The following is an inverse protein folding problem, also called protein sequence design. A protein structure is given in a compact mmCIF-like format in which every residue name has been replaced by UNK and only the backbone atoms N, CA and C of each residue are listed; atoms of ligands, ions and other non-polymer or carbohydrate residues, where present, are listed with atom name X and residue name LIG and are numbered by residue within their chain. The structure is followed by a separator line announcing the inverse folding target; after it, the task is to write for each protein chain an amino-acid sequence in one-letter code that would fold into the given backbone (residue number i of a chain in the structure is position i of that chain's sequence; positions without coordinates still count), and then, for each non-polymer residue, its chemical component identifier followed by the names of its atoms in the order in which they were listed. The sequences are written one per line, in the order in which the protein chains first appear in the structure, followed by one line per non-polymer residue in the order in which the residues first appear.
data_IF_370259365333
#
_entry.id   IF_370259365333
#
_cell.length_a   1.000
_cell.length_b   1.000
_cell.length_c   1.000
_cell.angle_alpha   90.00
_cell.angle_beta   90.00
_cell.angle_gamma   90.00
#
_symmetry.space_group_name_H-M   'P 1'
#
loop_
_entity.id
_entity.type
_entity.pdbx_description
1 polymer ?
#
# COMPACT_ATOMS: atom_id res chain seq x y z
N UNK A 1 -20.18 -6.52 20.77
CA UNK A 1 -19.10 -6.37 20.27
C UNK A 1 -18.26 -6.75 20.69
N UNK A 2 -17.66 -8.31 20.23
CA UNK A 2 -15.96 -8.92 21.37
C UNK A 2 -15.22 -7.85 21.61
N UNK A 3 -14.50 -8.39 22.83
CA UNK A 3 -13.34 -7.27 22.82
C UNK A 3 -12.15 -7.60 21.51
N UNK A 4 -11.74 -8.26 20.72
CA UNK A 4 -10.85 -8.29 19.66
C UNK A 4 -11.90 -7.35 18.61
N UNK A 5 -13.17 -7.40 18.51
CA UNK A 5 -13.55 -5.98 17.55
C UNK A 5 -13.16 -4.50 17.95
N UNK A 6 -13.67 -4.30 19.52
CA UNK A 6 -13.02 -3.02 20.50
C UNK A 6 -11.70 -2.78 19.85
N UNK A 7 -10.75 -3.80 19.84
CA UNK A 7 -9.45 -3.47 19.50
C UNK A 7 -8.96 -3.38 17.98
N UNK A 8 -9.44 -3.91 17.07
CA UNK A 8 -9.95 -3.79 16.11
C UNK A 8 -10.40 -2.28 15.32
N UNK A 9 -11.35 -1.74 16.15
CA UNK A 9 -11.60 -0.57 15.55
C UNK A 9 -11.22 0.51 16.45
N UNK A 10 -10.07 0.40 17.49
CA UNK A 10 -8.67 1.20 17.92
C UNK A 10 -7.81 1.18 17.66
N UNK A 11 -7.38 0.67 16.52
CA UNK A 11 -6.19 0.68 15.39
C UNK A 11 -6.39 1.62 14.54
N UNK A 12 -5.76 1.58 13.97
CA UNK A 12 -4.73 2.76 12.80
C UNK A 12 -5.96 3.01 11.93
N UNK A 13 -6.33 1.65 11.11
CA UNK A 13 -6.84 1.67 10.35
C UNK A 13 -8.63 1.64 10.34
N UNK A 14 -8.72 0.85 11.50
CA UNK A 14 -9.72 1.50 12.44
C UNK A 14 -10.27 2.76 12.98
N UNK A 15 -10.00 3.41 13.15
CA UNK A 15 -9.96 4.74 13.35
C UNK A 15 -10.51 5.91 12.09
N UNK A 16 -9.57 5.20 10.85
CA UNK A 16 -9.77 5.88 9.51
C UNK A 16 -11.20 5.16 9.21
N UNK A 17 -11.41 4.20 9.04
CA UNK A 17 -12.60 3.82 8.91
C UNK A 17 -13.83 3.93 9.71
N UNK A 18 -13.69 4.65 11.22
CA UNK A 18 -14.61 4.79 11.91
C UNK A 18 -14.80 6.26 11.09
N UNK A 19 -14.18 7.11 11.28
CA UNK A 19 -13.94 8.17 10.62
C UNK A 19 -14.96 8.52 9.29
N UNK A 20 -14.78 7.53 8.47
CA UNK A 20 -15.89 7.58 7.27
C UNK A 20 -16.92 6.93 7.23
N UNK A 21 -17.10 6.05 8.40
CA UNK A 21 -18.68 5.49 8.16
C UNK A 21 -19.52 6.54 9.04
N UNK A 22 -18.78 7.51 10.39
CA UNK A 22 -19.97 8.75 10.77
C UNK A 22 -19.78 9.95 10.01
N UNK A 23 -18.92 10.06 9.01
CA UNK A 23 -19.16 11.13 7.62
C UNK A 23 -20.03 10.71 7.04
N UNK A 24 -20.03 9.31 6.58
CA UNK A 24 -20.80 8.87 5.88
C UNK A 24 -22.47 9.13 5.92
N UNK A 25 -23.08 8.55 7.16
CA UNK A 25 -23.73 8.97 8.30
C UNK A 25 -24.13 9.97 8.17
N UNK A 26 -23.38 11.33 8.72
CA UNK A 26 -23.64 12.57 8.41
C UNK A 26 -24.50 13.21 6.98
N UNK A 27 -23.90 12.61 6.54
CA UNK A 27 -24.08 12.85 4.78
C UNK A 27 -25.28 12.47 4.14
N UNK A 28 -25.99 10.61 4.87
CA UNK A 28 -27.24 10.33 4.55
C UNK A 28 -27.90 10.86 5.37
N UNK A 29 -27.82 11.61 6.90
CA UNK A 29 -29.06 12.12 7.34
C UNK A 29 -28.90 13.45 6.61
N UNK A 30 -28.17 13.71 6.85
CA UNK A 30 -28.29 15.83 6.21
C UNK A 30 -27.35 16.15 5.29
N UNK A 31 -27.99 16.23 4.04
CA UNK A 31 -27.28 16.13 2.84
C UNK A 31 -26.91 18.14 2.86
N UNK A 32 -26.19 18.25 3.80
CA UNK A 32 -25.18 19.72 3.62
C UNK A 32 -23.96 19.77 2.82
N UNK A 33 -23.57 21.11 2.42
CA UNK A 33 -21.86 21.06 1.47
C UNK A 33 -21.19 21.01 2.56
N UNK A 34 -21.31 20.97 4.51
CA UNK A 34 -20.20 20.72 5.12
C UNK A 34 -20.09 19.28 5.44
N UNK A 35 -21.11 18.34 5.22
CA UNK A 35 -21.20 16.93 4.94
C UNK A 35 -20.51 16.14 3.91
N UNK A 36 -20.86 16.88 3.01
CA UNK A 36 -20.29 16.35 2.03
C UNK A 36 -18.80 16.59 1.63
N UNK A 37 -17.96 17.85 2.10
CA UNK A 37 -16.98 17.93 2.56
C UNK A 37 -16.44 17.36 3.42
N UNK A 38 -17.18 16.89 4.54
CA UNK A 38 -16.03 16.27 5.40
C UNK A 38 -16.38 14.87 4.91
N UNK A 39 -17.14 13.98 4.60
CA UNK A 39 -16.76 12.78 3.55
C UNK A 39 -15.72 12.97 2.78
N UNK A 40 -15.66 13.99 1.78
CA UNK A 40 -14.76 13.87 1.01
C UNK A 40 -13.07 13.52 1.72
N UNK A 41 -13.18 14.24 2.68
CA UNK A 41 -11.64 14.41 3.34
C UNK A 41 -11.69 12.93 3.84
N UNK A 42 -12.29 12.73 4.57
CA UNK A 42 -12.51 11.66 5.45
C UNK A 42 -12.35 9.86 4.49
N UNK A 43 -12.66 9.79 3.39
CA UNK A 43 -12.68 9.41 2.39
C UNK A 43 -10.92 9.11 2.15
N UNK A 44 -10.78 9.99 1.76
CA UNK A 44 -9.06 10.60 1.21
C UNK A 44 -8.11 10.39 2.40
N UNK A 45 -8.59 10.83 3.64
CA UNK A 45 -7.28 10.26 4.87
C UNK A 45 -7.70 8.62 4.83
N UNK A 46 -8.76 8.49 4.86
CA UNK A 46 -8.61 6.37 4.83
C UNK A 46 -7.83 5.91 3.42
N UNK A 47 -8.23 6.55 2.59
CA UNK A 47 -7.49 6.13 1.12
C UNK A 47 -5.48 6.21 1.77
N UNK A 48 -5.19 7.45 1.73
CA UNK A 48 -3.79 7.65 2.61
C UNK A 48 -3.71 6.56 3.41
N UNK A 49 -4.16 6.24 4.67
CA UNK A 49 -4.04 5.11 5.20
C UNK A 49 -4.09 3.78 4.48
N UNK A 50 -4.40 3.38 4.11
CA UNK A 50 -4.37 2.23 3.37
C UNK A 50 -3.39 1.99 2.43
N UNK A 51 -3.19 3.13 1.65
CA UNK A 51 -1.85 2.99 0.41
C UNK A 51 -0.84 3.10 1.15
N UNK A 52 -0.56 3.56 2.75
CA UNK A 52 0.72 3.33 3.68
C UNK A 52 0.79 1.72 4.28
N UNK A 53 -0.30 1.53 4.55
CA UNK A 53 -0.39 -0.29 5.04
C UNK A 53 0.04 -1.12 3.80
N UNK A 54 -0.60 -0.86 2.71
CA UNK A 54 -0.87 -1.48 1.48
C UNK A 54 0.78 -1.81 0.84
N UNK A 55 1.71 -0.53 1.03
CA UNK A 55 2.89 -0.31 0.83
C UNK A 55 3.87 -1.15 1.77
N UNK A 56 3.67 -0.82 2.92
CA UNK A 56 4.48 -1.79 4.18
C UNK A 56 4.36 -2.99 3.75
N UNK A 57 3.04 -3.74 3.85
CA UNK A 57 2.80 -5.21 3.55
C UNK A 57 3.27 -5.83 2.44
N UNK A 58 3.39 -5.28 1.27
CA UNK A 58 4.21 -5.81 -0.10
C UNK A 58 5.48 -5.52 0.00
N UNK A 59 5.84 -4.38 0.81
CA UNK A 59 7.22 -4.24 1.29
C UNK A 59 8.35 -5.35 1.80
N UNK A 60 7.84 -5.57 2.76
CA UNK A 60 8.07 -6.63 3.88
C UNK A 60 8.11 -7.79 3.22
N UNK A 61 7.12 -8.47 2.55
CA UNK A 61 6.74 -9.42 1.83
C UNK A 61 7.99 -9.15 0.72
N UNK A 62 8.15 -8.89 -0.08
CA UNK A 62 9.23 -8.22 -1.11
C UNK A 62 10.78 -8.22 -0.21
N UNK A 63 10.79 -7.69 0.52
CA UNK A 63 12.27 -7.95 1.14
C UNK A 63 12.53 -9.47 1.71
N UNK A 64 11.30 -10.32 1.92
CA UNK A 64 11.67 -11.26 2.88
C UNK A 64 12.31 -12.47 1.63
N UNK A 65 11.24 -12.35 0.28
CA UNK A 65 11.72 -13.24 -0.95
C UNK A 65 12.76 -12.44 -2.11
N UNK A 66 13.41 -11.42 -1.02
CA UNK A 66 14.50 -10.78 -2.14
C UNK A 66 13.90 -10.20 -3.76
N UNK A 67 12.69 -9.90 -4.11
CA UNK A 67 12.22 -9.21 -4.84
C UNK A 67 12.67 -7.74 -5.27
N UNK A 68 12.87 -7.05 -4.47
CA UNK A 68 13.26 -5.48 -4.41
C UNK A 68 14.44 -5.19 -4.96
N UNK A 69 14.51 -4.10 -5.68
CA UNK A 69 15.83 -3.89 -6.03
C UNK A 69 16.31 -2.23 -4.92
N UNK A 70 17.62 -2.19 -5.14
CA UNK A 70 17.93 -0.87 -4.15
C UNK A 70 16.88 0.36 -5.08
N UNK A 71 17.11 0.61 -6.66
CA UNK A 71 16.53 1.33 -6.96
C UNK A 71 14.87 2.03 -6.23
N UNK A 72 13.49 0.53 -6.24
CA UNK A 72 12.81 0.71 -6.06
C UNK A 72 12.67 0.78 -4.39
N UNK A 73 13.78 0.35 -3.78
CA UNK A 73 13.62 0.66 -2.33
C UNK A 73 13.83 2.02 -1.69
N UNK A 74 14.74 2.67 -2.60
CA UNK A 74 15.02 4.30 -2.78
C UNK A 74 13.58 4.86 -3.14
N UNK A 75 12.82 4.60 -3.86
CA UNK A 75 11.93 4.92 -4.96
C UNK A 75 10.61 4.83 -3.46
N UNK A 76 10.64 3.78 -2.95
CA UNK A 76 9.43 4.20 -1.44
C UNK A 76 9.92 4.27 -0.39
N UNK A 77 10.78 5.09 -0.36
CA UNK A 77 11.52 5.49 1.06
C UNK A 77 10.98 7.26 1.27
N UNK A 78 10.02 7.34 2.70
CA UNK A 78 9.28 8.45 2.41
C UNK A 78 10.57 9.49 2.40
N UNK A 79 12.06 9.24 2.44
CA UNK A 79 13.53 10.08 2.77
C UNK A 79 14.24 10.09 1.60
N UNK A 80 14.73 10.80 0.99
CA UNK A 80 16.13 11.19 0.50
C UNK A 80 17.27 11.75 1.21
N UNK A 81 18.72 10.72 0.69
CA UNK A 81 19.63 11.61 1.03
C UNK A 81 20.03 12.64 -0.16
N UNK A 82 20.96 13.70 0.58
CA UNK A 82 20.92 15.14 -0.44
C UNK A 82 22.38 15.30 0.08
N UNK A 83 23.23 15.91 -0.56
CA UNK A 83 24.72 16.20 -0.23
C UNK A 83 24.58 18.10 -0.43
N UNK A 84 25.25 18.25 0.71
CA UNK A 84 25.54 19.78 0.51
C UNK A 84 26.54 20.20 -0.68
N UNK A 85 27.19 21.77 -0.43
CA UNK A 85 28.16 22.32 -0.95
C UNK A 85 29.31 22.01 -0.50
N UNK A 86 29.14 21.63 1.09
CA UNK A 86 30.23 21.22 2.28
C UNK A 86 30.51 19.76 1.89
N UNK A 87 29.77 18.90 1.60
CA UNK A 87 29.70 17.32 1.16
C UNK A 87 29.09 16.54 2.40
N UNK A 88 28.14 17.12 3.15
CA UNK A 88 27.43 17.14 4.38
C UNK A 88 26.15 16.14 4.17
N UNK A 89 26.03 14.57 4.67
CA UNK A 89 24.40 14.12 3.93
C UNK A 89 23.88 14.74 4.97
N UNK A 90 22.88 15.17 4.19
CA UNK A 90 21.58 15.52 5.02
C UNK A 90 19.78 14.43 3.95
N UNK A 91 18.85 14.28 5.37
CA UNK A 91 18.40 13.50 5.00
C UNK A 91 16.73 14.13 4.76
N UNK A 92 16.16 14.71 3.48
CA UNK A 92 14.89 15.29 2.99
C UNK A 92 13.60 14.54 2.82
N UNK A 93 12.59 14.71 3.78
CA UNK A 93 11.52 14.22 3.57
C UNK A 93 11.11 14.43 1.53
N UNK A 94 10.85 12.75 1.38
CA UNK A 94 10.68 13.15 -0.31
C UNK A 94 9.08 12.57 -0.15
N UNK A 95 8.01 13.67 -0.66
CA UNK A 95 6.62 13.10 -1.27
C UNK A 95 6.42 12.20 -2.20
N UNK A 96 5.90 11.11 -1.94
CA UNK A 96 5.55 10.50 -3.15
C UNK A 96 3.95 10.60 -3.37
N UNK A 97 3.07 10.79 -4.39
CA UNK A 97 1.89 11.09 -4.57
C UNK A 97 1.25 9.50 -4.39
N UNK A 98 0.07 9.36 -3.73
CA UNK A 98 -0.84 8.62 -3.67
C UNK A 98 -1.01 7.58 -4.80
N UNK A 99 -1.11 8.32 -6.24
CA UNK A 99 -1.23 7.49 -7.43
C UNK A 99 0.06 6.90 -7.27
N UNK A 100 1.39 7.36 -7.82
CA UNK A 100 2.42 7.42 -7.73
C UNK A 100 2.92 5.84 -6.48
N UNK A 101 2.39 6.02 -5.54
CA UNK A 101 2.57 4.74 -4.31
C UNK A 101 2.05 3.96 -5.03
N UNK A 102 0.74 4.04 -5.00
CA UNK A 102 -0.04 2.66 -5.28
C UNK A 102 0.27 1.79 -6.41
N UNK A 103 0.38 2.98 -7.39
CA UNK A 103 1.09 2.07 -8.61
C UNK A 103 2.12 1.37 -8.47
N UNK A 104 3.32 1.80 -7.82
CA UNK A 104 4.62 1.21 -7.52
C UNK A 104 4.23 0.21 -6.70
N UNK A 105 4.08 0.65 -5.61
CA UNK A 105 3.51 -0.82 -4.76
C UNK A 105 2.86 -2.12 -5.18
N UNK A 106 1.71 -1.51 -6.52
CA UNK A 106 1.52 -2.75 -7.10
C UNK A 106 2.22 -3.79 -8.17
N UNK A 107 3.24 -2.50 -8.64
CA UNK A 107 4.08 -2.95 -9.54
C UNK A 107 4.93 -3.88 -9.04
N UNK A 108 5.52 -3.79 -7.90
CA UNK A 108 6.77 -4.69 -6.77
C UNK A 108 5.85 -5.70 -6.61
N UNK A 109 4.41 -5.88 -6.51
CA UNK A 109 3.74 -6.90 -6.24
C UNK A 109 3.42 -8.28 -6.94
N UNK A 110 3.38 -7.74 -8.39
CA UNK A 110 3.54 -8.52 -9.64
C UNK A 110 4.77 -9.26 -10.00
N UNK A 111 5.74 -8.97 -9.01
CA UNK A 111 7.52 -9.27 -9.40
C UNK A 111 7.12 -10.94 -8.97
N UNK A 112 6.00 -11.43 -7.87
CA UNK A 112 6.02 -12.47 -6.88
C UNK A 112 4.70 -12.68 -7.06
N UNK A 113 3.55 -12.01 -7.23
CA UNK A 113 1.77 -12.39 -7.11
C UNK A 113 2.03 -11.87 -8.26
N UNK A 114 1.96 -12.51 -9.68
CA UNK A 114 1.78 -12.30 -11.34
C UNK A 114 0.44 -11.93 -11.30
N UNK A 115 -0.52 -12.76 -10.96
CA UNK A 115 -1.65 -12.86 -11.56
C UNK A 115 -2.57 -11.44 -10.50
N UNK A 116 -1.90 -10.50 -10.05
CA UNK A 116 -2.17 -9.04 -9.31
C UNK A 116 -2.29 -8.02 -10.12
N UNK A 117 -3.43 -7.95 -10.72
CA UNK A 117 -4.03 -7.20 -12.20
C UNK A 117 -4.85 -6.23 -11.52
N UNK A 118 -4.59 -4.94 -11.17
CA UNK A 118 -5.44 -4.30 -10.52
C UNK A 118 -5.85 -3.06 -12.37
N UNK A 119 -6.91 -2.84 -12.46
CA UNK A 119 -7.19 -2.09 -13.39
C UNK A 119 -7.21 -0.39 -13.52
N UNK A 120 -6.12 -0.27 -13.58
CA UNK A 120 -5.13 1.06 -13.88
C UNK A 120 -5.71 1.61 -14.80
N UNK A 121 -6.57 1.05 -15.90
CA UNK A 121 -7.40 2.19 -17.19
C UNK A 121 -9.22 2.43 -16.93
N UNK A 122 -9.48 1.48 -15.68
CA UNK A 122 -10.77 1.82 -15.61
C UNK A 122 -10.96 2.85 -15.30
N UNK A 123 -12.70 2.52 -14.93
CA UNK A 123 -13.44 4.04 -14.36
C UNK A 123 -12.89 4.06 -12.68
N UNK A 124 -12.74 2.72 -11.93
CA UNK A 124 -12.24 3.15 -10.26
C UNK A 124 -11.12 3.47 -10.21
N UNK A 125 -10.05 3.36 -11.18
CA UNK A 125 -8.86 4.26 -10.99
C UNK A 125 -9.08 6.07 -11.59
N UNK A 126 -9.74 5.96 -12.11
CA UNK A 126 -10.60 7.59 -12.82
C UNK A 126 -11.15 7.87 -12.05
N UNK A 127 -11.87 7.70 -11.12
CA UNK A 127 -12.52 7.96 -9.71
C UNK A 127 -11.64 8.67 -8.83
N UNK A 128 -10.49 7.39 -8.51
CA UNK A 128 -9.61 7.86 -7.32
C UNK A 128 -8.87 9.11 -7.52
N UNK A 129 -8.44 9.12 -9.53
CA UNK A 129 -7.58 9.86 -9.23
C UNK A 129 -8.72 11.50 -9.24
N UNK A 130 -9.79 11.58 -9.94
CA UNK A 130 -10.87 12.64 -9.75
C UNK A 130 -10.78 13.10 -8.25
N UNK A 131 -11.21 12.23 -7.17
CA UNK A 131 -11.63 12.70 -5.91
C UNK A 131 -9.94 12.65 -4.91
N UNK A 132 -8.89 12.13 -5.62
CA UNK A 132 -8.10 13.29 -5.06
C UNK A 132 -7.50 14.67 -5.54
N UNK A 133 -7.47 14.81 -6.47
CA UNK A 133 -8.16 16.14 -7.08
C UNK A 133 -9.29 17.35 -6.70
N UNK A 134 -10.22 16.53 -6.34
CA UNK A 134 -11.40 17.60 -5.71
C UNK A 134 -10.95 17.44 -4.26
N UNK A 135 -10.54 16.49 -3.41
CA UNK A 135 -9.74 16.66 -2.28
C UNK A 135 -9.35 17.82 -1.85
N UNK A 136 -7.70 18.25 -2.47
CA UNK A 136 -6.74 19.07 -3.29
C UNK A 136 -7.97 20.70 -3.28
N UNK A 137 -8.83 20.29 -4.17
CA UNK A 137 -9.02 21.78 -4.62
C UNK A 137 -9.87 22.38 -2.49
N UNK A 138 -11.35 21.24 -2.73
CA UNK A 138 -11.31 21.83 -1.00
C UNK A 138 -11.25 21.82 0.21
N UNK A 139 -8.99 21.59 0.18
CA UNK A 139 -8.25 21.55 0.99
C UNK A 139 -7.57 23.00 1.14
N UNK A 140 -7.38 23.62 -0.37
CA UNK A 140 -6.81 25.00 -0.56
C UNK A 140 -7.83 25.90 -1.20
N UNK A 141 -8.78 26.22 -1.36
CA UNK A 141 -10.23 26.96 -2.00
C UNK A 141 -9.37 28.40 -1.96
N UNK A 142 -9.19 28.38 -2.93
CA UNK A 142 -8.99 29.84 -3.46
C UNK A 142 -10.50 30.72 -4.08
N UNK A 143 -11.28 30.47 -4.58
CA UNK A 143 -12.60 30.92 -4.80
C UNK A 143 -14.04 30.20 -4.12
N UNK A 144 -15.32 30.77 -3.98
CA UNK A 144 -16.26 29.82 -3.35
C UNK A 144 -16.75 28.18 -4.08
N UNK A 145 -16.27 28.84 -5.36
CA UNK A 145 -16.58 27.31 -6.38
C UNK A 145 -15.61 26.74 -5.87
N UNK A 146 -14.57 26.78 -5.08
CA UNK A 146 -13.72 25.45 -4.91
C UNK A 146 -14.41 24.69 -3.91
N UNK A 147 -15.42 25.23 -2.83
CA UNK A 147 -16.15 24.50 -1.85
C UNK A 147 -17.58 23.85 -2.34
N UNK A 148 -17.60 23.61 -3.71
CA UNK A 148 -18.93 23.29 -4.35
C UNK A 148 -18.46 21.40 -4.17
N UNK A 149 -19.46 20.74 -3.74
CA UNK A 149 -19.44 19.56 -4.09
C UNK A 149 -20.83 18.80 -4.75
N UNK A 150 -20.95 18.32 -5.98
CA UNK A 150 -21.67 17.92 -6.13
C UNK A 150 -22.21 16.28 -6.34
N UNK A 151 -23.60 15.88 -6.28
CA UNK A 151 -23.94 14.31 -5.96
C UNK A 151 -23.04 13.56 -6.60
N UNK A 152 -22.68 13.61 -8.14
CA UNK A 152 -21.76 12.97 -8.50
C UNK A 152 -20.37 12.73 -8.02
N UNK A 153 -20.25 14.11 -7.43
CA UNK A 153 -18.64 14.38 -6.80
C UNK A 153 -18.57 13.31 -5.47
N UNK A 154 -19.75 13.69 -5.00
CA UNK A 154 -20.21 11.93 -3.64
C UNK A 154 -19.64 10.89 -4.62
N UNK A 155 -20.74 10.81 -5.09
CA UNK A 155 -21.01 8.99 -5.45
C UNK A 155 -19.97 8.43 -6.25
N UNK A 156 -19.07 9.55 -7.17
CA UNK A 156 -17.55 9.07 -7.51
C UNK A 156 -16.57 8.86 -5.96
N UNK A 157 -17.03 9.88 -5.48
CA UNK A 157 -15.76 9.57 -4.14
C UNK A 157 -15.92 8.11 -3.57
N UNK A 158 -17.12 7.82 -3.60
CA UNK A 158 -17.37 6.17 -2.76
C UNK A 158 -16.80 5.26 -3.32
N UNK A 159 -17.61 5.94 -4.96
CA UNK A 159 -17.03 4.47 -5.73
C UNK A 159 -15.59 4.32 -5.90
N UNK A 160 -14.59 5.40 -5.83
CA UNK A 160 -13.25 5.54 -5.87
C UNK A 160 -12.54 4.47 -4.67
N UNK A 161 -13.29 5.31 -3.33
CA UNK A 161 -12.83 4.61 -2.48
C UNK A 161 -12.94 2.81 -2.35
N UNK A 162 -14.38 2.16 -2.48
CA UNK A 162 -14.67 0.64 -3.06
C UNK A 162 -13.84 0.12 -3.89
N UNK A 163 -13.35 0.45 -4.59
CA UNK A 163 -12.68 -0.39 -5.89
C UNK A 163 -10.87 0.26 -5.09
N UNK A 164 -10.99 0.85 -4.32
CA UNK A 164 -9.38 0.99 -3.94
C UNK A 164 -9.38 0.00 -2.40
N UNK A 165 -10.07 -0.26 -1.75
CA UNK A 165 -10.64 -1.65 -0.66
C UNK A 165 -10.06 -2.68 -1.37
N UNK A 166 -10.92 -3.16 -2.70
CA UNK A 166 -11.29 -4.05 -3.21
C UNK A 166 -9.57 -4.32 -4.01
N UNK A 167 -9.05 -3.53 -4.16
CA UNK A 167 -7.52 -3.65 -5.14
C UNK A 167 -6.39 -3.85 -3.64
N UNK A 168 -6.49 -3.35 -2.93
CA UNK A 168 -5.69 -3.62 -1.47
C UNK A 168 -6.14 -4.94 -1.03
N UNK A 169 -7.08 -5.12 -0.71
CA UNK A 169 -7.69 -7.09 -0.21
C UNK A 169 -7.18 -8.00 -1.01
N UNK A 170 -7.42 -7.67 -2.70
CA UNK A 170 -6.92 -8.89 -3.68
C UNK A 170 -5.70 -8.72 -3.80
N UNK A 171 -4.33 -7.55 -3.79
CA UNK A 171 -2.95 -7.79 -3.99
C UNK A 171 -2.49 -8.19 -2.65
N UNK A 172 -3.04 -7.67 -1.46
CA UNK A 172 -2.60 -8.00 -0.10
C UNK A 172 -2.70 -9.81 0.12
N UNK A 173 -4.11 -10.17 -0.46
CA UNK A 173 -4.01 -11.75 -0.31
C UNK A 173 -3.46 -12.65 -1.35
N UNK A 174 -3.22 -11.81 -2.31
CA UNK A 174 -2.19 -12.73 -3.59
C UNK A 174 -0.89 -12.98 -3.01
N UNK A 175 -0.14 -11.28 -2.46
CA UNK A 175 1.06 -11.51 -2.11
C UNK A 175 0.97 -12.38 -0.44
N UNK A 176 0.32 -12.84 0.05
CA UNK A 176 0.20 -13.33 1.25
C UNK A 176 0.14 -14.95 0.75
N UNK A 177 -0.43 -15.49 -0.52
CA UNK A 177 -0.66 -16.76 -1.19
C UNK A 177 1.16 -17.17 -1.65
N UNK A 178 1.56 -16.02 -2.84
CA UNK A 178 3.18 -16.21 -2.62
C UNK A 178 4.03 -16.79 -1.72
N UNK A 179 3.57 -15.43 -0.94
CA UNK A 179 5.03 -15.75 0.63
C UNK A 179 4.66 -16.87 1.56
N UNK A 180 3.52 -17.40 1.29
CA UNK A 180 3.12 -18.62 1.52
C UNK A 180 4.04 -19.76 0.89
N UNK A 181 4.02 -20.33 -0.41
CA UNK A 181 4.42 -20.85 -1.19
C UNK A 181 5.49 -20.73 -1.72
N UNK A 182 6.47 -19.78 -1.70
CA UNK A 182 7.99 -19.28 -0.90
C UNK A 182 8.53 -20.30 0.27
N UNK A 183 7.89 -19.49 1.75
CA UNK A 183 8.45 -19.91 2.94
C UNK A 183 7.96 -21.59 3.10
N UNK A 184 7.20 -22.44 2.06
CA UNK A 184 6.91 -23.71 1.64
C UNK A 184 8.05 -24.29 0.74
N UNK A 185 8.97 -23.82 -0.57
CA UNK A 185 9.79 -24.01 -0.76
C UNK A 185 11.10 -23.77 -0.38
N UNK A 186 11.48 -22.48 0.82
CA UNK A 186 12.34 -22.84 1.35
C UNK A 186 12.67 -24.28 2.46
N UNK A 187 11.19 -24.33 3.50
CA UNK A 187 11.39 -25.22 4.29
C UNK A 187 11.30 -26.82 3.41
N UNK A 188 11.05 -27.25 2.55
CA UNK A 188 11.17 -28.07 1.66
C UNK A 188 12.74 -28.73 0.99
N UNK A 189 13.48 -26.89 1.03
CA UNK A 189 15.18 -27.45 0.85
C UNK A 189 15.96 -27.48 1.99
N UNK A 190 15.37 -26.76 3.01
CA UNK A 190 16.12 -27.02 4.57
C UNK A 190 15.84 -28.67 5.11
N UNK A 191 14.97 -29.48 4.86
CA UNK A 191 14.46 -30.63 4.95
C UNK A 191 15.64 -31.81 4.35
N UNK A 192 15.41 -30.94 3.00
CA UNK A 192 16.66 -32.13 2.04
C UNK A 192 18.13 -31.24 2.47
N UNK A 193 18.31 -30.43 2.76
CA UNK A 193 19.68 -30.30 3.46
C UNK A 193 20.01 -30.74 5.09
N UNK A 194 18.50 -30.71 6.13
CA UNK A 194 18.97 -32.06 7.05
C UNK A 194 18.86 -33.16 6.62
N UNK A 195 18.21 -33.48 5.63
CA UNK A 195 18.36 -35.69 5.44
C UNK A 195 20.19 -35.61 4.68
N UNK A 196 20.94 -34.52 4.38
CA UNK A 196 22.17 -34.99 3.84
C UNK A 196 21.69 -34.91 2.25
N UNK A 197 21.05 -34.43 1.51
CA UNK A 197 20.89 -34.57 0.38
C UNK A 197 21.81 -34.13 -0.56
N UNK A 198 23.24 -34.95 -1.01
CA UNK A 198 24.52 -34.66 -1.71
C UNK A 198 23.83 -33.29 -2.72
N UNK A 199 23.03 -33.63 -3.33
CA UNK A 199 22.83 -32.30 -4.55
C UNK A 199 22.50 -31.20 -4.42
N UNK A 200 21.48 -31.13 -3.03
CA UNK A 200 21.19 -29.66 -2.37
C UNK A 200 22.05 -29.47 -1.49
N UNK A 201 23.11 -29.57 -0.75
CA UNK A 201 24.06 -29.69 -0.12
C UNK A 201 25.40 -28.98 -1.41
N UNK A 202 25.23 -29.75 -2.10
CA UNK A 202 26.28 -29.03 -3.61
C UNK A 202 26.16 -27.76 -4.22
N UNK A 203 25.00 -27.68 -4.28
CA UNK A 203 23.82 -26.26 -4.72
C UNK A 203 24.05 -25.38 -3.59
N UNK A 204 23.79 -25.69 -1.95
CA UNK A 204 24.08 -24.28 -1.69
C UNK A 204 25.29 -23.82 -1.15
N UNK A 205 26.68 -25.10 -1.55
CA UNK A 205 27.78 -24.64 -1.60
C UNK A 205 28.10 -24.04 -2.92
N UNK A 206 27.85 -24.30 -4.18
CA UNK A 206 27.93 -23.27 -4.68
C UNK A 206 27.47 -21.79 -4.75
N UNK A 207 25.76 -21.57 -4.18
CA UNK A 207 25.32 -19.87 -4.30
C UNK A 207 25.76 -19.52 -2.77
N UNK A 208 26.02 -20.14 -1.46
CA UNK A 208 27.01 -19.54 -0.41
C UNK A 208 28.09 -18.64 -0.47
N UNK A 209 29.16 -19.62 -1.81
CA UNK A 209 30.20 -19.05 -1.78
C UNK A 209 31.00 -19.30 -1.08
N UNK A 210 31.11 -20.65 -0.09
CA UNK A 210 31.67 -20.91 1.28
C UNK A 210 32.54 -22.08 1.28
N UNK A 211 33.86 -21.77 0.88
CA UNK A 211 35.06 -23.11 1.00
C UNK A 211 35.30 -23.32 2.19
N UNK A 212 33.90 -23.94 3.38
CA UNK A 212 34.42 -24.53 4.71
C UNK A 212 35.43 -26.12 4.22
N UNK A 213 37.09 -25.64 4.77
CA UNK A 213 37.99 -26.51 4.58
C UNK A 213 37.23 -27.73 4.93
N UNK A 214 37.58 -29.11 4.12
CA UNK A 214 38.01 -30.25 5.06
C UNK A 214 38.88 -30.54 5.62
N UNK A 215 38.33 -30.63 7.05
CA UNK A 215 39.35 -30.97 8.22
C UNK A 215 39.40 -32.58 7.95
#
# INVERSE_FOLDING_TARGET
MTDDTKELWAGFLGSLMFDVQDALKRQQMEDEPTNRRSLIRALIAAVEGLAWIYREHVVDIANTIDALTDTERAALADTAATVDDTGRISTQKRYLSTTAMIRLTTRIAKKFAPDCAPDFGGTGWANLKATIALRNRIAHPKQQEDLEISDDDVARAILAFDWFIDVVIAVMAQSNDAFRDHVREVGEIADLLKAGDHKMLELYRQASGDPLREA
#
